data_IF_911025480233
#
_entry.id   IF_911025480233
#
_cell.length_a   1.000
_cell.length_b   1.000
_cell.length_c   1.000
_cell.angle_alpha   90.00
_cell.angle_beta   90.00
_cell.angle_gamma   90.00
#
_symmetry.space_group_name_H-M   'P 1'
#
loop_
_entity.id
_entity.type
_entity.pdbx_description
1 polymer ?
#
# COMPACT_ATOMS: atom_id res chain seq x y z
N UNK A 1 -5.91 -36.41 -3.49
CA UNK A 1 -4.63 -35.73 -3.40
C UNK A 1 -4.59 -34.82 -2.38
N UNK A 2 -3.14 -34.61 -1.22
CA UNK A 2 -3.46 -33.42 -0.38
C UNK A 2 -3.25 -32.32 -1.01
N UNK A 3 -3.94 -31.10 -0.82
CA UNK A 3 -3.84 -29.47 -0.93
C UNK A 3 -3.29 -28.99 -0.45
N UNK A 4 -2.14 -27.95 -0.96
CA UNK A 4 -1.63 -26.57 -0.79
C UNK A 4 -2.55 -26.12 0.49
N UNK A 5 -2.03 -25.42 1.23
CA UNK A 5 -2.47 -24.67 2.56
C UNK A 5 -1.78 -23.71 2.99
N UNK A 6 -2.65 -22.88 3.57
CA UNK A 6 -1.83 -21.65 4.05
C UNK A 6 -1.84 -21.84 5.63
N UNK A 7 -0.22 -21.38 5.94
CA UNK A 7 0.30 -21.61 7.29
C UNK A 7 0.11 -20.02 7.90
N UNK A 8 -0.93 -20.12 8.92
CA UNK A 8 -1.14 -18.90 9.67
C UNK A 8 -1.00 -19.58 11.05
N UNK A 9 -0.05 -18.92 12.31
CA UNK A 9 -0.18 -19.01 13.79
C UNK A 9 -0.56 -18.02 14.46
N UNK A 10 -1.30 -17.88 15.58
CA UNK A 10 -1.36 -16.60 16.47
C UNK A 10 -0.72 -15.49 16.21
N UNK A 11 0.49 -16.32 16.49
CA UNK A 11 2.15 -15.31 16.85
C UNK A 11 1.98 -14.57 15.82
N UNK A 12 2.25 -15.17 14.34
CA UNK A 12 3.22 -15.20 13.00
C UNK A 12 2.28 -13.74 12.44
N UNK A 13 3.45 -13.33 11.67
CA UNK A 13 2.72 -11.96 10.85
C UNK A 13 2.77 -12.08 9.66
N UNK A 14 1.26 -12.20 9.05
CA UNK A 14 0.82 -12.90 8.12
C UNK A 14 0.75 -14.40 7.72
N UNK A 15 0.53 -14.02 6.23
CA UNK A 15 0.56 -15.82 6.64
C UNK A 15 2.09 -16.34 5.25
N UNK A 16 2.15 -17.67 4.92
CA UNK A 16 2.72 -17.85 3.63
C UNK A 16 1.69 -19.63 2.98
N UNK A 17 1.93 -19.70 1.72
CA UNK A 17 1.45 -20.99 1.77
C UNK A 17 2.82 -22.12 1.47
N UNK A 18 2.19 -23.86 1.64
CA UNK A 18 3.38 -24.32 1.62
C UNK A 18 2.25 -25.62 0.79
N UNK A 19 3.14 -26.40 -0.10
CA UNK A 19 3.07 -27.60 -0.51
C UNK A 19 1.95 -28.49 0.57
N UNK A 20 1.78 -29.43 -0.11
CA UNK A 20 1.04 -30.51 0.61
C UNK A 20 2.15 -31.47 1.45
N UNK A 21 3.31 -31.20 0.76
CA UNK A 21 4.41 -32.08 1.95
C UNK A 21 5.38 -30.71 2.95
N UNK A 22 4.00 -29.39 2.87
CA UNK A 22 4.79 -28.46 4.14
C UNK A 22 5.99 -27.75 3.87
N UNK A 23 6.69 -27.97 2.84
CA UNK A 23 7.25 -26.90 1.96
C UNK A 23 6.86 -25.22 1.41
N UNK A 24 7.44 -24.28 1.97
CA UNK A 24 6.77 -23.06 1.60
C UNK A 24 6.87 -22.63 -0.34
N UNK A 25 5.49 -22.03 -0.40
CA UNK A 25 5.88 -21.88 -1.88
C UNK A 25 5.41 -20.94 -2.31
N UNK A 26 5.83 -19.88 -3.50
CA UNK A 26 4.47 -18.91 -4.01
C UNK A 26 3.55 -19.03 -4.67
N UNK A 27 2.52 -18.28 -4.17
CA UNK A 27 1.33 -18.43 -4.86
C UNK A 27 1.24 -18.19 -6.24
N UNK A 28 2.59 -18.01 -7.14
CA UNK A 28 2.24 -17.91 -8.70
C UNK A 28 2.42 -19.28 -9.14
N UNK A 29 3.47 -20.11 -7.85
CA UNK A 29 4.22 -21.45 -8.40
C UNK A 29 2.78 -22.19 -8.46
N UNK A 30 1.85 -21.90 -7.56
CA UNK A 30 1.05 -22.67 -7.18
C UNK A 30 -0.17 -22.74 -8.15
N UNK A 31 -0.60 -21.52 -8.82
CA UNK A 31 -1.29 -21.12 -9.95
C UNK A 31 -0.81 -22.66 -11.23
N UNK A 32 0.60 -22.16 -11.08
CA UNK A 32 1.07 -23.30 -12.67
C UNK A 32 0.95 -24.63 -12.06
N UNK A 33 1.15 -25.01 -10.78
CA UNK A 33 0.88 -26.64 -10.02
C UNK A 33 -0.09 -27.01 -9.87
N UNK A 34 -1.15 -26.20 -8.78
CA UNK A 34 -2.63 -27.21 -8.61
C UNK A 34 -3.75 -27.09 -10.03
N UNK A 35 -4.37 -28.21 -9.72
CA UNK A 35 -5.20 -28.49 -10.83
C UNK A 35 -6.55 -27.64 -10.76
N UNK A 36 -7.07 -26.44 -9.79
CA UNK A 36 -7.64 -26.04 -9.66
C UNK A 36 -7.52 -24.50 -9.24
N UNK A 37 -6.55 -24.01 -10.42
CA UNK A 37 -5.81 -22.81 -9.61
C UNK A 37 -7.02 -21.54 -9.25
N UNK A 38 -7.99 -21.28 -10.18
CA UNK A 38 -8.46 -20.16 -9.82
C UNK A 38 -9.49 -19.99 -8.43
N UNK A 39 -9.49 -20.69 -7.60
CA UNK A 39 -9.84 -20.85 -6.59
C UNK A 39 -8.37 -20.46 -5.26
N UNK A 40 -7.30 -20.49 -5.48
CA UNK A 40 -6.19 -19.48 -5.03
C UNK A 40 -6.42 -18.37 -4.78
N UNK A 41 -6.32 -17.62 -5.56
CA UNK A 41 -6.56 -15.99 -5.40
C UNK A 41 -7.69 -15.79 -4.65
N UNK A 42 -8.86 -16.23 -4.30
CA UNK A 42 -9.96 -15.87 -3.98
C UNK A 42 -9.72 -16.47 -2.00
N UNK A 43 -8.70 -17.27 -2.47
CA UNK A 43 -8.70 -18.17 -0.82
C UNK A 43 -7.40 -17.08 -0.32
N UNK A 44 -6.28 -16.91 -1.00
CA UNK A 44 -5.52 -15.84 -0.35
C UNK A 44 -6.08 -14.50 -0.51
N UNK A 45 -6.65 -13.81 -0.68
CA UNK A 45 -7.78 -12.62 -0.45
C UNK A 45 -8.25 -12.72 1.01
N UNK A 46 -8.82 -13.97 0.65
CA UNK A 46 -9.30 -14.00 2.31
C UNK A 46 -8.83 -13.83 3.36
N UNK A 47 -7.23 -15.07 3.21
CA UNK A 47 -6.15 -14.98 4.36
C UNK A 47 -5.79 -13.52 4.76
N UNK A 48 -5.88 -12.81 3.46
CA UNK A 48 -5.55 -11.63 3.71
C UNK A 48 -5.81 -10.11 4.66
N UNK A 49 -7.60 -10.81 4.22
CA UNK A 49 -8.11 -9.95 5.08
C UNK A 49 -8.39 -10.20 6.72
N UNK A 50 -8.23 -11.50 6.68
CA UNK A 50 -8.08 -11.82 8.10
C UNK A 50 -6.29 -11.17 8.93
N UNK A 51 -5.32 -11.62 7.97
CA UNK A 51 -4.00 -11.17 8.67
C UNK A 51 -4.55 -9.48 8.99
N UNK A 52 -4.97 -8.72 8.05
CA UNK A 52 -5.31 -7.47 8.47
C UNK A 52 -6.00 -7.09 9.79
N UNK A 53 -6.83 -8.04 9.95
CA UNK A 53 -7.86 -7.95 11.10
C UNK A 53 -6.89 -7.82 12.01
N UNK A 54 -6.00 -9.19 12.76
CA UNK A 54 -5.05 -9.39 13.36
C UNK A 54 -4.05 -8.64 13.84
N UNK A 55 -3.41 -7.57 12.55
CA UNK A 55 -2.68 -6.69 12.45
C UNK A 55 -3.22 -5.42 13.06
N UNK A 56 -4.06 -5.10 12.92
CA UNK A 56 -4.75 -4.05 13.25
C UNK A 56 -5.40 -4.32 14.83
N UNK A 57 -5.77 -5.77 14.79
CA UNK A 57 -5.77 -5.53 16.74
C UNK A 57 -4.26 -5.69 17.63
N UNK A 58 -3.45 -6.07 16.69
CA UNK A 58 -1.76 -6.24 17.44
C UNK A 58 -1.25 -4.83 17.53
N UNK A 59 -1.07 -4.22 16.36
CA UNK A 59 -0.68 -2.59 16.56
C UNK A 59 -1.48 -1.60 15.76
N UNK A 60 -2.64 -1.24 16.35
CA UNK A 60 -3.34 -0.61 16.02
C UNK A 60 -3.14 1.18 16.86
N UNK A 61 -2.59 1.01 18.34
CA UNK A 61 -2.10 2.28 18.90
C UNK A 61 -1.27 2.98 18.07
N UNK A 62 0.14 1.57 17.18
CA UNK A 62 1.05 1.94 17.20
C UNK A 62 0.93 3.10 15.56
N UNK A 63 0.05 2.07 14.88
CA UNK A 63 -0.30 2.33 13.24
C UNK A 63 -1.14 3.38 13.26
N UNK A 64 -1.91 3.74 14.10
CA UNK A 64 -3.12 4.90 14.44
C UNK A 64 -2.14 6.19 14.83
N UNK A 65 -0.71 6.06 15.60
CA UNK A 65 -0.13 7.44 15.74
C UNK A 65 -0.49 7.85 16.93
N UNK A 66 -0.64 6.76 18.05
CA UNK A 66 -1.17 6.82 19.31
C UNK A 66 0.05 7.05 20.31
N UNK A 67 0.62 6.44 20.09
CA UNK A 67 2.28 6.14 20.54
C UNK A 67 3.29 5.61 20.04
N UNK A 68 4.16 5.90 19.89
CA UNK A 68 5.57 5.26 19.49
C UNK A 68 5.74 3.78 19.35
N UNK A 69 6.35 3.15 18.89
CA UNK A 69 6.35 1.77 19.07
C UNK A 69 7.82 1.67 20.22
N UNK A 70 8.04 0.16 20.43
CA UNK A 70 8.91 -0.13 21.56
C UNK A 70 10.19 -1.01 20.51
N UNK A 71 11.20 -1.20 21.06
CA UNK A 71 11.98 -1.94 20.16
C UNK A 71 11.69 -3.05 19.61
N UNK A 72 11.19 -3.99 20.59
CA UNK A 72 10.15 -4.92 19.91
C UNK A 72 9.01 -5.34 18.72
N UNK A 73 8.32 -4.30 19.12
CA UNK A 73 7.51 -3.89 17.81
C UNK A 73 8.08 -3.14 16.57
N UNK A 74 9.32 -2.54 16.49
CA UNK A 74 9.84 -2.29 15.48
C UNK A 74 10.68 -2.99 14.38
N UNK A 75 10.65 -4.46 15.27
CA UNK A 75 10.89 -5.56 14.59
C UNK A 75 9.65 -6.18 13.89
N UNK A 76 8.99 -6.00 14.86
CA UNK A 76 7.42 -6.66 14.08
C UNK A 76 6.77 -5.94 12.81
N UNK A 77 7.03 -4.21 13.09
CA UNK A 77 6.51 -3.43 12.31
C UNK A 77 7.03 -3.76 10.52
N UNK A 78 8.49 -4.12 10.42
CA UNK A 78 9.13 -4.46 9.47
C UNK A 78 8.94 -5.72 8.97
N UNK A 79 8.54 -7.10 9.76
CA UNK A 79 8.25 -8.41 9.73
C UNK A 79 6.09 -7.80 8.77
N UNK A 80 6.14 -6.73 9.46
CA UNK A 80 4.48 -6.52 8.91
C UNK A 80 4.39 -5.74 7.61
N UNK A 81 5.55 -4.68 7.41
CA UNK A 81 5.17 -4.11 6.02
C UNK A 81 5.79 -4.95 4.62
N UNK A 82 6.39 -6.32 4.98
CA UNK A 82 7.33 -6.73 4.57
C UNK A 82 6.44 -8.36 3.56
N UNK A 83 5.90 -8.64 4.76
CA UNK A 83 4.77 -9.78 4.86
C UNK A 83 3.40 -9.02 4.25
N UNK A 84 2.81 -7.88 3.62
CA UNK A 84 2.06 -7.04 3.10
C UNK A 84 2.98 -7.19 1.55
N UNK A 85 3.80 -6.50 1.56
CA UNK A 85 4.62 -6.20 0.10
C UNK A 85 4.26 -7.45 -0.55
N UNK A 86 5.09 -8.58 -0.01
CA UNK A 86 4.74 -9.57 -0.53
C UNK A 86 3.65 -10.52 -1.04
N UNK A 87 2.74 -10.18 -0.12
CA UNK A 87 1.62 -10.79 0.07
C UNK A 87 0.49 -10.53 -0.95
N UNK A 88 0.44 -8.80 -1.01
CA UNK A 88 0.22 -8.14 -2.21
C UNK A 88 0.28 -8.48 -3.67
N UNK A 89 1.47 -8.53 -3.63
CA UNK A 89 2.40 -9.15 -5.38
C UNK A 89 2.29 -10.10 -5.32
N UNK A 90 2.08 -10.94 -4.79
CA UNK A 90 1.91 -12.61 -4.55
C UNK A 90 0.37 -12.24 -5.56
N UNK A 91 -0.81 -11.84 -5.23
CA UNK A 91 -2.04 -12.16 -5.31
C UNK A 91 -2.06 -11.27 -6.60
N UNK A 92 -1.09 -10.26 -7.01
CA UNK A 92 -1.32 -9.29 -7.80
C UNK A 92 -1.07 -9.94 -9.03
N UNK A 93 0.30 -10.81 -8.89
CA UNK A 93 0.90 -11.79 -10.15
C UNK A 93 0.04 -13.04 -10.17
N UNK A 94 -0.09 -13.85 -9.24
CA UNK A 94 -1.36 -14.89 -9.47
C UNK A 94 -2.84 -14.81 -10.37
N UNK A 95 -2.54 -13.30 -9.80
CA UNK A 95 -4.51 -12.52 -10.71
C UNK A 95 -4.18 -12.25 -12.05
N UNK A 96 -2.81 -11.65 -12.60
CA UNK A 96 -2.43 -11.43 -13.75
C UNK A 96 -2.43 -13.03 -14.83
N UNK A 97 -1.95 -13.66 -13.90
CA UNK A 97 -1.47 -14.96 -14.44
C UNK A 97 -2.68 -16.19 -14.86
N UNK A 98 -3.84 -15.69 -14.15
CA UNK A 98 -4.99 -16.37 -14.78
C UNK A 98 -5.79 -15.71 -14.91
N UNK A 99 -5.71 -14.27 -15.75
CA UNK A 99 -6.70 -13.53 -16.40
C UNK A 99 -7.61 -12.97 -15.72
N UNK A 100 -7.56 -13.12 -14.11
CA UNK A 100 -8.83 -12.75 -13.32
C UNK A 100 -8.92 -11.32 -12.86
N UNK A 101 -9.93 -10.30 -13.48
CA UNK A 101 -10.73 -8.92 -13.52
C UNK A 101 -10.61 -8.55 -11.59
N UNK A 102 -9.78 -8.03 -11.20
CA UNK A 102 -9.41 -7.43 -10.02
C UNK A 102 -11.07 -6.42 -10.16
N UNK A 103 -12.01 -6.96 -9.16
CA UNK A 103 -13.10 -6.09 -8.48
C UNK A 103 -12.56 -5.18 -7.88
N UNK A 104 -13.83 -4.18 -7.44
CA UNK A 104 -13.67 -2.85 -6.25
C UNK A 104 -13.25 -3.45 -5.09
N UNK A 105 -13.74 -4.62 -4.34
CA UNK A 105 -13.83 -5.54 -3.35
C UNK A 105 -12.44 -6.27 -3.08
N UNK A 106 -11.42 -6.35 -4.24
CA UNK A 106 -10.30 -6.99 -3.96
C UNK A 106 -9.02 -6.05 -4.17
N UNK A 107 -9.75 -4.85 -4.71
CA UNK A 107 -9.61 -2.98 -4.39
C UNK A 107 -9.20 -2.81 -2.67
N UNK A 108 -10.37 -3.18 -2.48
CA UNK A 108 -10.46 -2.44 -0.63
C UNK A 108 -9.55 -3.23 0.28
N UNK A 109 -9.33 -4.58 0.09
CA UNK A 109 -8.77 -6.05 0.72
C UNK A 109 -7.03 -5.41 0.46
N UNK A 110 -6.94 -5.03 -0.71
CA UNK A 110 -5.64 -4.77 -0.40
C UNK A 110 -4.89 -3.61 -0.21
N UNK A 111 -5.97 -2.54 -0.83
CA UNK A 111 -5.93 -0.93 -0.32
C UNK A 111 -5.87 -0.87 1.04
N UNK A 112 -6.45 -1.34 2.00
CA UNK A 112 -6.59 -1.48 3.53
C UNK A 112 -5.13 -2.33 4.06
N UNK A 113 -4.88 -3.53 2.82
CA UNK A 113 -3.34 -4.13 3.33
C UNK A 113 -2.44 -2.88 3.09
N UNK A 114 -2.03 -2.35 1.73
CA UNK A 114 -1.13 -1.44 1.45
C UNK A 114 -1.13 -0.01 2.90
N UNK A 115 -2.12 0.55 2.91
CA UNK A 115 -2.24 1.50 4.27
C UNK A 115 -1.58 1.03 5.45
N UNK A 116 -1.97 -0.41 5.74
CA UNK A 116 -1.50 -0.73 7.21
C UNK A 116 -0.19 -0.64 6.76
N UNK A 117 0.56 -1.62 5.31
CA UNK A 117 2.37 -1.72 4.88
C UNK A 117 2.40 -0.14 5.09
N UNK A 118 2.29 0.80 4.80
CA UNK A 118 2.51 2.13 4.46
C UNK A 118 2.94 3.03 5.90
N UNK A 119 1.34 2.36 7.06
CA UNK A 119 1.54 2.81 8.51
C UNK A 119 2.60 2.16 9.32
N UNK A 120 2.84 1.23 9.13
CA UNK A 120 3.84 -0.04 9.45
C UNK A 120 5.18 1.05 9.30
N UNK A 121 5.36 1.56 7.74
CA UNK A 121 6.72 1.68 7.37
C UNK A 121 7.21 3.32 8.13
N UNK A 122 5.99 3.95 8.45
CA UNK A 122 6.45 5.32 8.97
C UNK A 122 7.05 5.49 10.67
N UNK A 123 6.95 4.49 11.44
CA UNK A 123 8.03 4.99 12.58
C UNK A 123 9.44 4.13 12.21
N UNK A 124 9.05 3.69 11.49
CA UNK A 124 10.29 3.04 11.11
C UNK A 124 11.07 4.01 10.08
N UNK A 125 10.83 5.15 9.65
CA UNK A 125 11.00 6.18 8.92
C UNK A 125 11.67 5.51 7.36
N UNK A 126 10.78 4.46 7.06
CA UNK A 126 11.23 3.62 5.41
C UNK A 126 10.08 4.52 4.29
N UNK A 127 9.25 5.34 4.60
CA UNK A 127 8.66 6.10 4.15
C UNK A 127 9.23 7.15 2.65
N UNK A 128 10.63 7.23 2.93
CA UNK A 128 11.19 8.48 2.37
C UNK A 128 10.58 10.03 2.51
N UNK A 129 11.46 10.82 1.92
CA UNK A 129 10.89 12.68 1.94
C UNK A 129 9.49 12.25 1.29
N UNK A 130 8.43 13.54 1.48
CA UNK A 130 7.38 13.57 1.17
C UNK A 130 7.66 14.10 -0.32
N UNK A 131 6.98 14.39 -1.36
CA UNK A 131 7.23 15.33 -2.19
C UNK A 131 7.46 16.93 -1.77
N UNK A 132 8.17 17.63 -2.15
CA UNK A 132 8.47 18.90 -1.35
C UNK A 132 8.92 19.16 -0.01
N UNK A 133 9.04 17.93 0.33
CA UNK A 133 9.59 18.03 1.82
C UNK A 133 10.60 19.19 1.81
N UNK A 134 10.16 19.79 2.89
CA UNK A 134 11.33 21.13 3.38
C UNK A 134 11.02 22.24 2.79
N UNK A 135 10.31 21.98 1.56
CA UNK A 135 10.02 23.15 0.24
C UNK A 135 8.69 24.23 0.33
N UNK A 136 8.15 23.40 1.55
CA UNK A 136 6.28 24.40 1.70
C UNK A 136 6.31 24.94 2.57
N UNK A 137 5.47 25.59 2.70
CA UNK A 137 5.27 26.60 4.10
C UNK A 137 4.52 26.07 4.94
N UNK A 138 5.16 26.37 6.30
CA UNK A 138 4.47 26.14 7.32
C UNK A 138 2.97 26.49 8.10
N UNK A 139 1.72 25.42 7.72
CA UNK A 139 0.49 26.05 8.06
C UNK A 139 0.59 26.76 9.77
N UNK A 140 -0.29 27.70 10.21
CA UNK A 140 -0.48 28.17 11.43
C UNK A 140 -2.02 27.54 11.83
N UNK A 141 -2.07 27.40 13.27
CA UNK A 141 -3.50 27.34 13.74
C UNK A 141 -4.35 27.92 13.25
N UNK A 142 -5.31 27.67 12.40
CA UNK A 142 -6.37 28.34 11.62
C UNK A 142 -6.94 27.91 10.38
N UNK A 143 -7.68 29.00 9.65
CA UNK A 143 -7.81 28.12 7.81
C UNK A 143 -6.95 28.83 7.03
N UNK A 144 -6.48 28.28 6.50
CA UNK A 144 -6.15 28.90 4.94
C UNK A 144 -6.50 29.02 4.03
N UNK A 145 -6.76 30.29 3.24
CA UNK A 145 -7.69 30.12 2.44
C UNK A 145 -6.82 30.30 1.23
N UNK A 146 -7.72 29.55 0.00
CA UNK A 146 -6.81 29.33 -1.06
C UNK A 146 -7.49 28.22 -1.93
N UNK A 147 -6.50 28.03 -3.21
CA UNK A 147 -7.06 26.67 -3.82
C UNK A 147 -6.15 25.93 -3.91
N UNK A 148 -7.19 24.82 -3.82
CA UNK A 148 -5.89 22.85 -3.92
C UNK A 148 -5.61 22.43 -5.00
N UNK A 149 -4.67 22.25 -5.60
CA UNK A 149 -3.86 21.78 -6.78
C UNK A 149 -2.78 20.66 -6.27
N UNK A 150 -3.37 19.42 -7.39
CA UNK A 150 -2.01 18.39 -6.97
C UNK A 150 -0.54 19.04 -8.07
N UNK A 151 0.22 19.15 -7.50
CA UNK A 151 1.53 19.87 -8.30
C UNK A 151 2.69 18.81 -8.22
N UNK A 152 2.18 18.20 -9.33
CA UNK A 152 4.02 17.06 -9.94
C UNK A 152 5.19 17.72 -9.70
N UNK A 153 6.05 17.12 -8.99
CA UNK A 153 7.76 17.68 -9.05
C UNK A 153 8.12 18.24 -9.98
N UNK A 154 8.12 17.17 -11.18
CA UNK A 154 8.91 17.81 -12.45
C UNK A 154 8.29 17.11 -13.10
N UNK A 155 7.43 17.95 -14.22
CA UNK A 155 6.25 17.58 -15.22
C UNK A 155 7.47 16.26 -16.00
N UNK A 156 8.34 17.16 -16.51
CA UNK A 156 9.49 15.91 -17.27
C UNK A 156 9.62 14.42 -16.50
N UNK A 157 9.44 14.37 -15.51
CA UNK A 157 9.69 13.61 -14.56
C UNK A 157 8.60 12.91 -13.94
N UNK A 158 7.23 12.16 -14.35
CA UNK A 158 6.35 11.76 -13.68
C UNK A 158 6.52 11.16 -12.86
N UNK A 159 7.69 10.40 -12.53
CA UNK A 159 8.35 9.19 -11.32
C UNK A 159 8.04 9.59 -10.09
N UNK A 160 8.36 11.20 -10.40
CA UNK A 160 9.17 11.86 -8.87
C UNK A 160 7.90 11.93 -7.92
N UNK A 161 6.57 11.78 -8.79
CA UNK A 161 5.19 11.90 -7.78
C UNK A 161 5.29 13.86 -7.69
N UNK A 162 3.86 13.69 -7.09
CA UNK A 162 3.15 14.80 -6.42
C UNK A 162 2.56 14.97 -5.63
N UNK A 163 2.21 15.93 -4.87
CA UNK A 163 1.68 16.52 -3.57
C UNK A 163 0.65 17.46 -3.91
N UNK A 164 -0.59 17.29 -3.18
CA UNK A 164 -1.73 18.35 -3.20
C UNK A 164 -1.23 19.50 -2.06
N UNK A 165 -1.11 20.69 -2.44
CA UNK A 165 -1.41 21.76 -1.80
C UNK A 165 -2.63 22.90 -1.75
N UNK A 166 -2.05 23.87 -0.78
CA UNK A 166 -2.69 24.61 -0.93
C UNK A 166 -2.41 26.21 -1.49
N UNK A 167 -2.19 26.78 -2.37
CA UNK A 167 -1.95 27.91 -3.16
C UNK A 167 -2.48 29.24 -2.51
N UNK A 168 -1.94 30.07 -1.97
CA UNK A 168 -2.55 31.32 -1.42
C UNK A 168 -2.66 32.19 -2.16
N UNK A 169 -3.92 33.67 -2.23
CA UNK A 169 -3.60 34.42 -3.06
C UNK A 169 -2.11 35.54 -3.33
N UNK A 170 -1.66 35.10 -1.64
CA UNK A 170 0.26 36.14 -1.73
C UNK A 170 0.94 34.88 -2.28
N UNK A 171 0.82 33.87 -2.53
CA UNK A 171 1.85 33.17 -3.50
C UNK A 171 2.20 31.83 -2.84
N UNK A 172 2.00 31.93 -1.42
CA UNK A 172 2.11 30.30 -0.49
C UNK A 172 1.64 29.59 -0.83
N UNK A 173 2.81 28.46 -0.24
CA UNK A 173 2.33 26.90 -0.91
C UNK A 173 2.12 25.80 0.49
N UNK A 174 1.16 25.27 1.34
CA UNK A 174 0.69 24.71 2.19
C UNK A 174 0.84 23.33 1.73
N UNK A 175 1.45 22.60 2.25
CA UNK A 175 1.06 20.81 1.96
C UNK A 175 -0.50 20.74 2.25
N UNK A 176 -1.29 19.77 1.07
CA UNK A 176 -2.47 19.57 1.79
C UNK A 176 -2.74 18.18 1.31
N UNK A 177 -4.27 17.47 2.13
CA UNK A 177 -4.01 16.06 1.76
C UNK A 177 -5.05 16.12 0.82
N UNK A 178 -5.79 14.84 -0.21
CA UNK A 178 -6.71 14.40 -0.87
C UNK A 178 -8.13 14.39 0.20
N UNK A 179 -7.50 13.87 1.42
CA UNK A 179 -8.85 13.69 2.37
C UNK A 179 -9.59 15.26 2.79
N UNK A 180 -8.86 16.28 2.86
CA UNK A 180 -8.92 17.71 3.27
C UNK A 180 -9.85 18.23 2.03
N UNK A 181 -9.61 18.13 0.63
CA UNK A 181 -9.65 18.25 -0.35
C UNK A 181 -11.47 17.83 -0.56
N UNK A 182 -11.51 16.83 0.04
CA UNK A 182 -12.91 15.82 -0.22
C UNK A 182 -13.91 16.08 0.84
N UNK A 183 -13.04 16.67 2.57
CA UNK A 183 -13.97 16.94 3.54
C UNK A 183 -14.06 18.40 3.87
N UNK A 184 -12.63 18.64 3.73
CA UNK A 184 -12.68 19.93 5.02
C UNK A 184 -12.42 21.03 3.89
N UNK A 185 -13.09 21.23 2.61
CA UNK A 185 -12.39 22.46 2.01
C UNK A 185 -14.41 22.62 0.77
N UNK A 186 -13.96 23.82 1.45
CA UNK A 186 -15.59 24.11 0.11
C UNK A 186 -15.12 24.51 -0.76
N UNK A 187 -16.54 24.31 -1.85
CA UNK A 187 -15.96 24.74 -3.21
C UNK A 187 -15.16 23.94 -3.93
N UNK A 188 -14.55 22.69 -3.77
CA UNK A 188 -13.52 21.95 -4.18
C UNK A 188 -14.75 20.56 -5.21
N UNK A 189 -14.30 20.72 -6.76
CA UNK A 189 -14.76 20.03 -7.66
C UNK A 189 -14.49 18.28 -7.61
N UNK A 190 -15.28 17.73 -6.04
CA UNK A 190 -14.38 16.53 -5.57
C UNK A 190 -14.20 15.34 -6.55
N UNK A 191 -14.65 15.00 -7.03
CA UNK A 191 -14.54 14.16 -8.68
C UNK A 191 -13.22 14.39 -9.90
N UNK A 192 -13.08 15.78 -9.95
CA UNK A 192 -11.58 16.10 -10.81
C UNK A 192 -10.81 15.67 -9.57
N UNK A 193 -10.75 16.06 -8.16
CA UNK A 193 -9.80 15.80 -7.17
C UNK A 193 -9.35 14.48 -7.75
N UNK A 194 -10.55 14.01 -7.37
CA UNK A 194 -10.18 12.31 -7.89
C UNK A 194 -9.60 11.85 -8.86
N UNK A 195 -10.18 12.23 -9.58
CA UNK A 195 -9.35 12.12 -11.36
C UNK A 195 -7.91 12.27 -11.31
N UNK A 196 -7.51 13.47 -10.69
CA UNK A 196 -6.25 14.13 -11.22
C UNK A 196 -5.46 13.34 -10.22
N UNK A 197 -6.01 12.92 -9.11
CA UNK A 197 -5.05 11.95 -7.95
C UNK A 197 -4.75 10.99 -8.79
N UNK A 198 -5.54 10.07 -8.99
CA UNK A 198 -5.78 9.02 -9.60
C UNK A 198 -4.43 9.21 -10.78
N UNK A 199 -5.23 10.28 -12.00
CA UNK A 199 -3.94 9.80 -13.12
C UNK A 199 -2.56 10.16 -12.28
N UNK A 200 -2.09 11.23 -11.53
CA UNK A 200 -0.72 11.09 -11.29
C UNK A 200 -0.73 10.08 -10.03
N UNK A 201 -0.96 8.89 -9.61
CA UNK A 201 -0.84 8.03 -9.06
C UNK A 201 -0.76 7.36 -10.34
N UNK A 202 -1.02 6.85 -11.64
CA UNK A 202 -0.69 6.30 -13.15
C UNK A 202 0.26 6.92 -13.45
N UNK A 203 0.61 7.59 -13.57
CA UNK A 203 1.51 8.61 -14.45
C UNK A 203 2.69 8.12 -13.78
N UNK A 204 3.06 7.92 -12.26
CA UNK A 204 4.21 7.29 -11.46
C UNK A 204 4.06 5.99 -12.02
N UNK A 205 3.27 5.17 -11.86
CA UNK A 205 3.31 3.69 -12.12
C UNK A 205 3.55 3.48 -13.51
N UNK A 206 3.27 4.29 -14.42
CA UNK A 206 3.33 4.00 -16.03
C UNK A 206 5.03 4.50 -16.13
N UNK A 207 5.41 5.41 -15.41
CA UNK A 207 7.01 5.99 -15.69
C UNK A 207 8.15 5.40 -14.52
N UNK A 208 7.70 4.33 -13.78
CA UNK A 208 8.36 4.10 -12.94
C UNK A 208 9.84 3.23 -13.39
N UNK A 209 10.31 3.12 -14.55
CA UNK A 209 11.26 2.32 -15.10
C UNK A 209 12.15 3.66 -15.45
N UNK A 210 11.49 4.84 -15.48
CA UNK A 210 12.87 6.03 -15.92
C UNK A 210 13.04 6.73 -14.61
N UNK A 211 12.94 6.14 -13.53
CA UNK A 211 13.56 7.18 -12.54
C UNK A 211 14.40 5.73 -11.21
N UNK A 212 15.09 6.67 -10.23
CA UNK A 212 15.75 6.06 -8.78
C UNK A 212 14.63 5.27 -8.24
N UNK A 213 14.74 3.87 -8.47
CA UNK A 213 13.69 2.89 -7.92
C UNK A 213 12.96 3.62 -6.39
N UNK A 214 14.25 4.13 -5.35
CA UNK A 214 14.06 4.18 -4.20
C UNK A 214 12.99 5.62 -3.86
N UNK A 215 13.14 6.65 -4.87
CA UNK A 215 12.70 7.85 -5.17
C UNK A 215 11.24 7.21 -5.66
N UNK A 216 10.87 6.22 -6.75
CA UNK A 216 9.74 6.18 -6.96
C UNK A 216 8.82 5.02 -6.53
N UNK A 217 8.98 4.56 -5.61
CA UNK A 217 8.73 3.96 -4.19
C UNK A 217 8.01 5.22 -3.72
N UNK A 218 8.86 5.94 -3.06
CA UNK A 218 8.81 7.04 -2.28
C UNK A 218 7.77 7.37 -2.79
N UNK A 219 7.51 7.92 -3.83
CA UNK A 219 6.62 8.80 -4.96
C UNK A 219 5.28 7.90 -5.19
N UNK A 220 5.38 7.13 -5.35
CA UNK A 220 3.91 6.07 -5.19
C UNK A 220 3.67 5.97 -3.66
N UNK A 221 3.90 5.39 -2.81
CA UNK A 221 3.92 5.34 -1.64
C UNK A 221 3.33 6.58 -0.62
N UNK A 222 3.51 8.08 -1.19
CA UNK A 222 3.03 9.20 -0.73
C UNK A 222 1.46 9.21 -1.37
N UNK A 223 1.13 9.01 -2.59
CA UNK A 223 0.22 8.86 -3.58
C UNK A 223 -0.70 8.14 -2.78
N UNK A 224 -0.14 6.65 -2.48
CA UNK A 224 -1.55 5.75 -2.07
C UNK A 224 -1.55 6.20 -1.23
N UNK A 225 -0.92 6.82 0.13
CA UNK A 225 -1.36 6.81 1.39
C UNK A 225 -2.27 8.10 1.37
N UNK A 226 -2.19 9.21 0.42
CA UNK A 226 -3.61 9.99 0.71
C UNK A 226 -4.60 9.83 -0.01
N UNK A 227 -4.49 8.81 -1.06
CA UNK A 227 -5.26 8.07 -1.64
C UNK A 227 -6.25 7.16 -0.63
N UNK A 228 -5.39 6.62 -0.31
CA UNK A 228 -6.21 4.97 0.53
C UNK A 228 -6.77 6.05 2.02
N UNK A 229 -5.82 6.94 2.44
CA UNK A 229 -6.89 7.61 3.89
C UNK A 229 -7.96 8.52 3.29
N UNK A 230 -7.54 9.02 2.45
CA UNK A 230 -9.07 9.73 1.72
C UNK A 230 -10.34 8.44 1.57
N UNK A 231 -9.96 7.48 1.20
CA UNK A 231 -10.92 6.49 1.22
C UNK A 231 -11.02 5.63 2.20
N UNK A 232 -11.03 5.83 3.33
CA UNK A 232 -11.01 5.00 4.64
C UNK A 232 -13.12 5.31 5.25
N UNK A 233 -13.03 3.78 5.56
CA UNK A 233 -14.86 3.91 5.86
C UNK A 233 -15.22 5.14 7.22
N UNK A 234 -13.85 5.34 7.91
CA UNK A 234 -13.56 5.89 8.87
C UNK A 234 -12.80 7.16 9.28
N UNK A 235 -12.77 7.50 10.14
CA UNK A 235 -11.49 8.69 10.88
C UNK A 235 -10.74 7.80 11.62
N UNK A 236 -11.13 6.82 12.32
CA UNK A 236 -10.65 5.43 13.54
C UNK A 236 -11.09 4.36 12.60
N UNK A 237 -11.10 4.14 11.68
CA UNK A 237 -10.92 2.69 10.36
C UNK A 237 -10.05 3.03 9.77
N UNK A 238 -9.18 1.73 9.53
CA UNK A 238 -8.02 1.34 8.50
C UNK A 238 -8.90 0.69 7.29
N UNK A 239 -9.85 0.37 7.15
CA UNK A 239 -11.04 -0.20 6.15
C UNK A 239 -10.89 0.40 5.15
N UNK A 240 -10.63 0.38 3.59
CA UNK A 240 -10.65 1.43 2.80
C UNK A 240 -12.09 1.06 1.40
N UNK A 241 -12.68 2.21 1.25
CA UNK A 241 -14.16 1.81 0.72
C UNK A 241 -13.81 2.49 -1.10
N UNK A 242 -13.68 1.61 -1.97
CA UNK A 242 -13.93 2.52 -3.51
C UNK A 242 -15.30 2.12 -3.35
N UNK A 243 -16.19 3.77 -3.83
CA UNK A 243 -17.53 3.38 -3.97
C UNK A 243 -17.12 4.33 -5.21
N UNK A 244 -18.76 4.06 -6.43
CA UNK A 244 -19.36 4.63 -7.24
C UNK A 244 -18.90 4.25 -8.72
N UNK A 245 -18.93 4.72 -9.83
CA UNK A 245 -18.60 4.28 -11.19
C UNK A 245 -17.43 4.21 -11.40
N UNK A 246 -16.47 4.49 -11.07
CA UNK A 246 -15.04 4.30 -11.10
C UNK A 246 -14.46 3.40 -10.23
N UNK A 247 -14.90 2.72 -9.24
CA UNK A 247 -14.44 1.90 -8.60
C UNK A 247 -13.46 0.97 -8.78
N UNK A 248 -13.46 -0.15 -10.41
CA UNK A 248 -13.02 -0.73 -10.24
C UNK A 248 -11.24 -0.18 -11.08
N UNK A 249 -11.61 1.03 -11.56
CA UNK A 249 -10.41 2.09 -12.16
C UNK A 249 -9.69 2.32 -10.80
N UNK A 250 -9.87 2.63 -9.80
CA UNK A 250 -9.73 3.15 -8.65
C UNK A 250 -9.25 1.64 -7.83
N UNK A 251 -9.39 0.55 -8.08
CA UNK A 251 -8.80 -0.36 -7.73
C UNK A 251 -7.30 -0.81 -8.36
N UNK A 252 -8.12 -0.70 -9.88
CA UNK A 252 -6.64 -0.59 -10.70
C UNK A 252 -5.39 -0.05 -10.45
N UNK A 253 -5.68 0.97 -10.22
CA UNK A 253 -4.87 2.04 -9.84
C UNK A 253 -3.73 2.15 -8.71
N UNK A 254 -4.79 1.81 -7.72
CA UNK A 254 -4.61 0.94 -6.26
C UNK A 254 -3.60 -0.31 -6.51
N UNK A 255 -3.59 -1.05 -7.10
CA UNK A 255 -2.85 -2.53 -7.32
C UNK A 255 -1.88 -1.66 -7.92
N UNK A 256 -1.49 -1.06 -9.04
CA UNK A 256 -0.63 -0.92 -9.99
C UNK A 256 0.72 -0.60 -9.22
N UNK A 257 0.48 0.82 -8.46
CA UNK A 257 0.90 1.81 -7.47
C UNK A 257 1.28 0.33 -6.02
N UNK A 258 0.74 -0.37 -5.70
CA UNK A 258 1.06 -1.51 -4.14
C UNK A 258 2.31 -2.25 -4.99
N UNK A 259 1.99 -2.77 -6.57
CA UNK A 259 3.14 -3.83 -6.77
C UNK A 259 4.31 -2.93 -7.04
N UNK A 260 3.96 -2.10 -8.26
CA UNK A 260 5.30 -0.59 -8.45
C UNK A 260 5.73 -0.67 -6.84
N UNK A 261 5.49 0.50 -5.97
CA UNK A 261 6.06 0.54 -4.66
C UNK A 261 7.04 -0.72 -3.98
N UNK A 262 6.12 -1.96 -3.97
CA UNK A 262 6.81 -3.56 -3.60
C UNK A 262 8.15 -3.92 -4.57
N UNK A 263 8.11 -3.80 -6.05
CA UNK A 263 8.76 -4.27 -6.76
C UNK A 263 10.43 -3.17 -6.49
N UNK A 264 10.10 -1.51 -6.93
CA UNK A 264 11.15 -0.75 -6.24
C UNK A 264 11.62 -0.63 -5.17
N UNK A 265 11.17 -1.20 -3.90
CA UNK A 265 11.68 -1.60 -3.15
C UNK A 265 12.58 -2.97 -2.73
N UNK A 266 12.03 -3.92 -3.72
CA UNK A 266 12.95 -5.24 -3.74
C UNK A 266 14.40 -4.61 -4.23
N UNK A 267 14.41 -3.84 -5.38
CA UNK A 267 15.29 -3.43 -5.49
C UNK A 267 16.63 -2.79 -4.51
N UNK A 268 16.41 -2.64 -3.68
CA UNK A 268 17.44 -1.64 -2.43
C UNK A 268 17.07 -2.94 -1.10
N UNK A 269 15.73 -3.71 -1.30
CA UNK A 269 15.95 -4.96 -0.02
C UNK A 269 15.14 -6.31 -0.84
N UNK A 270 17.03 -6.71 -1.46
CA UNK A 270 16.08 -7.81 -2.22
C UNK A 270 15.40 -9.24 -2.02
N UNK A 271 15.45 -9.46 -0.82
CA UNK A 271 14.79 -10.13 0.27
C UNK A 271 12.94 -10.16 0.82
N UNK A 272 12.96 -8.97 0.17
CA UNK A 272 11.44 -8.29 0.51
C UNK A 272 10.30 -9.11 -0.45
N UNK A 273 10.52 -9.73 -1.20
CA UNK A 273 9.50 -10.01 -1.67
C UNK A 273 9.79 -12.27 -1.84
N UNK A 274 10.73 -11.90 -1.19
CA UNK A 274 11.51 -13.43 -0.89
C UNK A 274 10.03 -14.41 0.06
N UNK A 275 10.04 -16.00 0.21
CA UNK A 275 9.47 -16.78 0.50
C UNK A 275 9.81 -16.64 2.51
N UNK A 276 9.56 -16.62 3.18
CA UNK A 276 9.97 -17.04 4.27
C UNK A 276 10.92 -18.12 4.61
N UNK A 277 12.01 -18.36 5.17
CA UNK A 277 13.00 -19.08 4.82
C UNK A 277 12.37 -20.61 5.81
N UNK A 278 12.27 -21.50 5.03
CA UNK A 278 11.69 -22.58 5.49
C UNK A 278 11.99 -23.04 7.10
N UNK A 279 11.14 -22.62 8.07
CA UNK A 279 11.52 -22.90 9.57
C UNK A 279 11.99 -24.49 9.54
N UNK A 280 12.86 -24.97 9.45
CA UNK A 280 13.25 -26.53 9.57
C UNK A 280 12.12 -26.81 11.06
N UNK A 281 12.38 -28.10 11.39
CA UNK A 281 11.19 -28.50 12.38
C UNK A 281 11.78 -28.61 13.97
N UNK A 282 12.89 -27.35 13.44
CA UNK A 282 13.38 -27.02 15.26
C UNK A 282 13.62 -25.20 14.25
N UNK A 283 13.21 -24.21 14.30
CA UNK A 283 13.17 -23.07 13.98
C UNK A 283 14.00 -22.48 14.65
N UNK A 284 15.35 -22.62 13.18
CA UNK A 284 16.49 -21.59 13.12
C UNK A 284 16.83 -21.49 11.50
N UNK A 285 16.74 -19.92 11.35
CA UNK A 285 16.88 -19.26 10.00
C UNK A 285 18.42 -20.08 9.83
N UNK A 286 18.58 -20.43 8.37
CA UNK A 286 19.86 -20.56 8.21
C UNK A 286 20.42 -19.43 7.97
N UNK A 287 21.74 -19.12 8.81
CA UNK A 287 22.38 -17.82 8.63
C UNK A 287 23.16 -17.89 7.53
#
# INVERSE_FOLDING_TARGET
>A
MARPRIVQTDEQIGFHWVTPGGTPVGLVDLVHLDSEPHRLVPTHLAALDDAMVLAAGRFGQVLGGSRAPTAAERTDLRELHRAIDRLCVEYCDAAAVLGTVVDARAGQILGTAAFIGIRARFPLGLLGPAPFDGELDQPRLGVVSGYGQLIVVDPERPWAGGRWVIRTEDGRRYPATLSQLLFDSSGVHKDAARREHRDALEAVVRHAGDGDPLIVACAVDWLLYDWLLAHRDGPDSGAVQFTGPEAARDAAAVLGGIQTSARCRSTVDPQLLELPAALGPFGNARA
#
